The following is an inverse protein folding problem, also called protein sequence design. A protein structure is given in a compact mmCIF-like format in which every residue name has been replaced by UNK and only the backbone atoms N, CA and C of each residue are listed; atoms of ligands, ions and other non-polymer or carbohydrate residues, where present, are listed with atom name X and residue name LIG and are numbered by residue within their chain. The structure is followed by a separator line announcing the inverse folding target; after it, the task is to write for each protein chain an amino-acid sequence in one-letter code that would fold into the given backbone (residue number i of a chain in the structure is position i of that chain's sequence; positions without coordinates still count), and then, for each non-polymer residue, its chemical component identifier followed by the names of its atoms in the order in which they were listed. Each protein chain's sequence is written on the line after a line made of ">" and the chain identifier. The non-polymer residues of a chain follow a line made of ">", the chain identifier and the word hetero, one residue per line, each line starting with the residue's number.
data_IF_546056578635
#
_entry.id   IF_546056578635
#
_cell.length_a   1.000
_cell.length_b   1.000
_cell.length_c   1.000
_cell.angle_alpha   90.00
_cell.angle_beta   90.00
_cell.angle_gamma   90.00
#
_symmetry.space_group_name_H-M   'P 1'
#
loop_
_entity.id
_entity.type
_entity.pdbx_description
1 polymer ?
#
# COMPACT_ATOMS: atom_id res chain seq x y z
N UNK A 1 -18.49 -2.39 1.77
CA UNK A 1 -18.14 -2.82 3.43
C UNK A 1 -17.78 -1.16 3.53
N UNK A 2 -18.97 -0.62 4.77
CA UNK A 2 -18.62 0.91 5.15
C UNK A 2 -17.72 0.60 6.20
N UNK A 3 -17.07 1.81 6.46
CA UNK A 3 -15.80 1.84 7.43
C UNK A 3 -16.07 1.68 8.25
N UNK A 4 -16.67 1.51 9.29
CA UNK A 4 -16.87 1.08 10.52
C UNK A 4 -15.94 -1.06 10.68
N UNK A 5 -17.18 -1.15 9.36
CA UNK A 5 -16.87 -2.74 9.51
C UNK A 5 -15.28 -3.26 9.09
N UNK A 6 -14.56 -1.89 8.40
CA UNK A 6 -13.37 -2.11 8.42
C UNK A 6 -12.35 -1.78 9.59
N UNK A 7 -12.89 -0.97 10.13
CA UNK A 7 -11.92 -0.39 11.56
C UNK A 7 -12.46 -1.73 12.44
N UNK A 8 -13.36 -2.45 12.78
CA UNK A 8 -13.66 -3.62 13.44
C UNK A 8 -12.55 -4.73 13.18
N UNK A 9 -12.50 -4.80 11.57
CA UNK A 9 -11.20 -5.83 10.99
C UNK A 9 -10.16 -5.24 11.31
N UNK A 10 -9.60 -4.01 11.21
CA UNK A 10 -8.30 -3.64 11.66
C UNK A 10 -7.85 -3.82 13.00
N UNK A 11 -8.89 -4.13 14.00
CA UNK A 11 -9.01 -4.01 15.10
C UNK A 11 -8.62 -5.89 15.54
N UNK A 12 -9.39 -6.86 15.42
CA UNK A 12 -9.30 -8.09 14.88
C UNK A 12 -7.62 -8.17 14.51
N UNK A 13 -7.66 -7.61 13.71
CA UNK A 13 -5.69 -7.98 13.30
C UNK A 13 -4.79 -7.27 14.18
N UNK A 14 -5.52 -6.56 15.33
CA UNK A 14 -4.23 -5.91 16.64
C UNK A 14 -3.87 -4.85 16.08
N UNK A 15 -4.38 -3.63 15.74
CA UNK A 15 -4.37 -2.33 15.75
C UNK A 15 -3.96 -1.66 16.35
N UNK A 16 -5.08 -1.94 17.98
CA UNK A 16 -4.69 -1.20 19.03
C UNK A 16 -3.15 -1.71 19.79
N UNK A 17 -3.00 -2.77 19.52
CA UNK A 17 -1.34 -3.13 20.03
C UNK A 17 -0.44 -2.59 19.14
N UNK A 18 -0.97 -2.42 17.69
CA UNK A 18 0.21 -1.62 17.44
C UNK A 18 0.21 -0.25 16.90
N UNK A 19 -0.56 0.52 17.78
CA UNK A 19 -0.95 1.97 17.42
C UNK A 19 -0.49 2.47 19.61
N UNK A 20 -0.84 1.31 20.29
CA UNK A 20 -0.90 1.35 21.23
C UNK A 20 -2.46 2.87 21.82
N UNK A 21 -3.18 2.69 20.98
CA UNK A 21 -4.85 3.61 21.44
C UNK A 21 -5.85 2.16 21.50
N UNK A 22 -7.01 2.36 22.40
CA UNK A 22 -8.27 1.79 22.30
C UNK A 22 -9.29 1.80 21.04
N UNK A 23 -10.00 1.22 21.48
CA UNK A 23 -10.91 1.37 20.10
C UNK A 23 -11.69 2.54 20.43
N UNK A 24 -11.41 2.74 21.27
CA UNK A 24 -12.62 4.23 21.36
C UNK A 24 -11.52 5.97 20.36
N UNK A 25 -10.62 5.71 21.23
CA UNK A 25 -9.51 6.60 20.19
C UNK A 25 -9.35 6.46 19.44
N UNK A 26 -9.53 5.35 18.31
CA UNK A 26 -9.48 4.67 16.78
C UNK A 26 -10.83 5.38 16.22
N UNK A 27 -11.93 4.90 17.11
CA UNK A 27 -13.12 5.56 16.89
C UNK A 27 -13.02 6.81 16.40
N UNK A 28 -12.50 7.43 17.49
CA UNK A 28 -12.73 9.21 17.27
C UNK A 28 -11.75 9.77 16.09
N UNK A 29 -10.97 9.04 15.80
CA UNK A 29 -9.70 9.67 14.83
C UNK A 29 -10.60 9.03 13.54
N UNK A 30 -11.22 8.39 13.47
CA UNK A 30 -11.91 8.43 12.03
C UNK A 30 -12.86 9.63 11.68
N UNK A 31 -13.42 9.43 12.86
CA UNK A 31 -14.52 10.35 12.77
C UNK A 31 -15.65 9.56 12.41
N UNK A 32 -17.50 9.92 13.56
CA UNK A 32 -18.25 9.68 12.75
C UNK A 32 -19.21 9.71 11.48
N UNK A 33 -18.87 10.79 10.60
CA UNK A 33 -19.39 10.75 9.51
C UNK A 33 -18.60 10.00 8.27
N UNK A 34 -17.73 9.58 8.74
CA UNK A 34 -16.47 8.77 7.70
C UNK A 34 -17.15 7.13 8.02
N UNK A 35 -17.43 6.72 9.53
CA UNK A 35 -17.78 5.58 9.74
C UNK A 35 -18.72 4.91 8.71
N UNK A 36 -19.79 5.50 8.66
CA UNK A 36 -21.15 5.44 7.63
C UNK A 36 -20.51 5.92 6.20
N UNK A 37 -19.72 5.56 5.94
CA UNK A 37 -19.05 5.83 4.40
C UNK A 37 -18.85 4.51 4.04
N UNK A 38 -18.75 4.27 2.59
CA UNK A 38 -17.88 3.47 2.12
C UNK A 38 -16.56 3.49 1.40
N UNK A 39 -15.59 2.98 1.34
CA UNK A 39 -14.36 3.07 0.45
C UNK A 39 -13.94 2.08 0.93
N UNK A 40 -11.91 2.27 1.57
CA UNK A 40 -11.14 2.06 1.58
C UNK A 40 -10.39 2.98 2.87
N UNK A 41 -10.77 2.32 4.23
CA UNK A 41 -10.01 2.55 5.44
C UNK A 41 -8.59 2.59 5.45
N UNK A 42 -7.25 3.95 5.66
CA UNK A 42 -6.17 3.94 5.47
C UNK A 42 -5.64 4.21 6.46
N UNK A 43 -4.61 3.38 7.00
CA UNK A 43 -3.18 3.93 8.30
C UNK A 43 -2.69 4.57 7.51
N UNK A 44 -2.64 6.21 8.12
CA UNK A 44 -1.38 7.15 7.58
C UNK A 44 -0.03 6.29 8.07
N UNK A 45 0.90 6.58 7.37
CA UNK A 45 2.38 6.22 8.01
C UNK A 45 2.90 6.89 9.44
N UNK A 46 2.06 7.97 9.78
CA UNK A 46 2.30 8.70 10.99
C UNK A 46 1.41 8.26 12.13
N UNK A 47 0.73 7.01 12.00
CA UNK A 47 0.35 6.35 12.76
C UNK A 47 0.94 4.89 13.03
N UNK A 48 0.72 4.17 11.79
CA UNK A 48 1.36 2.84 11.85
C UNK A 48 2.39 3.04 10.44
N UNK A 49 3.49 2.71 10.25
CA UNK A 49 4.44 2.71 9.46
C UNK A 49 4.14 1.61 8.47
N UNK A 50 4.87 1.16 6.79
CA UNK A 50 3.95 0.25 6.10
C UNK A 50 5.06 -0.85 6.81
N UNK A 51 6.30 -0.84 6.94
CA UNK A 51 6.56 -2.24 7.73
C UNK A 51 6.18 -3.11 9.39
N UNK A 52 5.50 -1.60 9.50
CA UNK A 52 4.68 -2.82 10.56
C UNK A 52 3.66 -3.14 10.14
N UNK A 53 2.88 -2.64 9.17
CA UNK A 53 1.83 -2.84 8.75
C UNK A 53 1.70 -4.50 7.64
N UNK A 54 3.12 -4.58 7.30
CA UNK A 54 3.26 -5.76 6.01
C UNK A 54 3.09 -7.08 6.44
N UNK A 55 3.68 -6.99 8.02
CA UNK A 55 3.49 -8.49 9.10
C UNK A 55 1.84 -8.79 8.69
N UNK A 56 0.65 -7.95 8.60
CA UNK A 56 -0.30 -8.29 8.98
C UNK A 56 -0.99 -9.07 8.16
N UNK A 57 -0.75 -8.33 7.00
CA UNK A 57 -1.14 -8.63 5.51
C UNK A 57 -0.68 -10.44 5.64
N UNK A 58 -1.99 -11.36 5.18
CA UNK A 58 -1.97 -12.82 5.19
C UNK A 58 -2.72 -13.38 3.62
N UNK A 59 -1.85 -14.50 3.44
CA UNK A 59 -2.19 -15.24 1.98
C UNK A 59 -1.90 -16.81 2.46
N UNK A 60 -3.14 -18.02 1.72
CA UNK A 60 -2.88 -18.95 2.54
C UNK A 60 -2.41 -19.15 3.40
N UNK A 61 -2.33 -18.37 5.21
CA UNK A 61 -2.14 -18.80 6.70
C UNK A 61 -0.87 -18.52 6.50
N UNK A 62 -0.25 -17.48 5.65
CA UNK A 62 1.24 -16.81 5.88
C UNK A 62 1.25 -15.63 5.29
N UNK A 63 1.78 -14.99 7.12
CA UNK A 63 2.06 -13.60 7.03
C UNK A 63 2.95 -13.11 6.34
N UNK A 64 2.63 -11.53 5.63
CA UNK A 64 3.41 -10.79 5.02
C UNK A 64 4.53 -10.67 5.19
N UNK A 65 5.24 -9.41 4.63
CA UNK A 65 6.98 -9.22 4.91
C UNK A 65 7.63 -8.14 4.11
N UNK A 66 8.41 -8.17 4.12
CA UNK A 66 9.18 -6.55 3.66
C UNK A 66 10.21 -7.54 3.02
N UNK A 67 10.64 -7.33 1.90
CA UNK A 67 11.68 -7.79 1.74
C UNK A 67 12.93 -7.58 2.38
N UNK A 68 14.15 -8.57 2.76
CA UNK A 68 15.27 -8.25 3.31
C UNK A 68 15.99 -6.72 2.97
N UNK A 69 15.86 -6.45 1.04
CA UNK A 69 16.94 -5.84 1.38
C UNK A 69 16.18 -4.59 1.01
N UNK A 70 15.04 -4.18 1.84
CA UNK A 70 14.00 -3.27 1.78
C UNK A 70 14.26 -2.31 2.92
N UNK A 71 15.43 -2.38 3.70
CA UNK A 71 15.49 -1.95 5.03
C UNK A 71 15.39 -0.38 5.42
N UNK A 72 15.59 0.20 4.14
CA UNK A 72 14.89 1.61 3.81
C UNK A 72 13.69 2.35 3.64
N UNK A 73 12.34 1.48 4.08
CA UNK A 73 11.43 1.38 3.14
C UNK A 73 10.25 2.66 3.91
N UNK A 74 10.61 3.20 5.50
CA UNK A 74 10.32 4.12 6.00
C UNK A 74 10.80 5.34 5.87
N UNK A 75 11.50 5.60 4.33
CA UNK A 75 12.34 6.67 4.21
C UNK A 75 11.24 7.01 2.26
N UNK A 76 10.75 6.17 1.98
CA UNK A 76 9.83 6.47 0.83
C UNK A 76 8.73 7.31 0.96
N UNK A 77 8.78 8.62 0.49
CA UNK A 77 7.84 9.82 1.31
C UNK A 77 6.66 10.11 -0.04
N UNK A 78 5.83 10.58 0.10
CA UNK A 78 5.25 11.29 -1.23
C UNK A 78 6.19 11.49 -2.56
N UNK A 79 5.60 11.26 -3.64
CA UNK A 79 6.10 12.20 -4.68
C UNK A 79 5.34 13.77 -4.82
N UNK A 80 5.90 15.05 -5.33
CA UNK A 80 4.95 16.31 -5.71
C UNK A 80 3.78 15.96 -6.20
N UNK A 81 3.03 15.16 -7.12
CA UNK A 81 1.96 14.94 -7.64
C UNK A 81 1.23 14.59 -6.74
N UNK A 82 1.11 13.97 -5.70
CA UNK A 82 0.21 13.59 -4.73
C UNK A 82 0.60 14.06 -3.21
N UNK A 83 -0.96 14.16 -3.26
CA UNK A 83 -1.27 15.02 -1.39
C UNK A 83 -2.11 13.90 -1.01
N UNK A 84 -2.18 13.50 0.49
CA UNK A 84 -2.67 13.10 1.47
C UNK A 84 -3.32 13.81 2.38
N UNK A 85 -4.15 13.52 2.82
CA UNK A 85 -5.13 13.88 4.34
C UNK A 85 -3.59 13.91 5.18
N UNK A 86 -3.96 14.85 6.30
CA UNK A 86 -2.43 14.88 7.31
C UNK A 86 -3.53 14.22 8.59
N UNK A 87 -4.41 13.13 8.49
CA UNK A 87 -4.86 12.63 9.76
C UNK A 87 -3.99 11.25 9.83
N UNK A 88 -4.79 10.59 10.87
CA UNK A 88 -3.81 8.91 11.03
C UNK A 88 -4.73 8.17 10.19
N UNK A 89 -6.16 8.48 10.12
CA UNK A 89 -7.01 7.32 9.51
C UNK A 89 -7.93 8.19 8.22
N UNK A 90 -7.90 7.51 7.31
CA UNK A 90 -8.32 8.37 6.16
C UNK A 90 -8.84 7.26 4.98
N UNK A 91 -9.91 7.73 4.27
CA UNK A 91 -10.43 7.26 3.28
C UNK A 91 -10.00 7.03 1.68
N UNK A 92 -10.24 6.25 1.12
CA UNK A 92 -10.10 6.46 -0.85
C UNK A 92 -11.26 6.01 -1.30
N UNK A 93 -11.23 6.46 -2.21
CA UNK A 93 -12.47 6.13 -3.24
C UNK A 93 -12.10 5.41 -4.55
N UNK A 94 -12.72 5.20 -5.09
CA UNK A 94 -12.25 4.07 -6.39
C UNK A 94 -11.74 3.76 -6.59
N UNK A 95 -10.69 3.13 -5.46
CA UNK A 95 -9.20 2.36 -5.76
C UNK A 95 -9.29 0.99 -7.18
N UNK A 96 -8.42 1.07 -7.64
CA UNK A 96 -8.39 0.42 -9.09
C UNK A 96 -6.82 -0.63 -8.88
N UNK A 97 -6.72 -1.77 -9.14
CA UNK A 97 -4.79 -2.24 -9.17
C UNK A 97 -4.25 -1.55 -10.21
N UNK A 98 -5.27 -1.07 -11.79
CA UNK A 98 -4.11 -0.70 -12.72
C UNK A 98 -3.72 -2.24 -13.51
N UNK A 99 -4.33 -3.10 -13.78
CA UNK A 99 -4.04 -3.91 -14.71
C UNK A 99 -4.30 -3.72 -16.17
N UNK A 100 -4.67 -2.50 -16.76
CA UNK A 100 -4.49 -2.23 -17.59
C UNK A 100 -2.94 -1.31 -17.89
N UNK A 101 -2.32 -1.50 -17.26
CA UNK A 101 -0.94 -0.35 -16.87
C UNK A 101 -0.04 -1.63 -16.87
N UNK A 102 -0.50 -2.75 -16.83
CA UNK A 102 0.45 -4.07 -16.93
C UNK A 102 1.38 -3.85 -17.81
N UNK A 103 2.97 -4.12 -18.35
CA UNK A 103 3.91 -3.70 -18.97
C UNK A 103 4.20 -2.62 -19.47
N UNK A 104 3.83 -1.55 -18.27
CA UNK A 104 4.26 -0.21 -18.57
C UNK A 104 5.04 0.16 -17.32
N UNK A 105 6.17 0.78 -17.84
CA UNK A 105 6.61 1.49 -16.22
C UNK A 105 6.07 2.57 -15.44
N UNK A 106 6.55 2.55 -14.09
CA UNK A 106 6.37 3.85 -13.27
C UNK A 106 6.25 4.99 -13.87
N UNK A 107 7.61 4.91 -14.44
CA UNK A 107 7.60 6.76 -15.34
C UNK A 107 6.93 6.72 -16.39
N UNK A 108 5.94 5.64 -16.80
CA UNK A 108 5.19 5.95 -17.94
C UNK A 108 3.71 6.02 -17.60
N UNK A 109 3.15 4.96 -16.76
CA UNK A 109 1.95 5.10 -16.10
C UNK A 109 2.03 6.52 -15.22
N UNK A 110 2.83 6.75 -14.33
CA UNK A 110 2.18 8.23 -13.88
C UNK A 110 1.54 9.28 -14.49
N UNK A 111 2.08 9.83 -15.99
CA UNK A 111 1.43 10.73 -16.38
C UNK A 111 -0.06 10.18 -16.48
N UNK A 112 -0.13 9.11 -16.87
CA UNK A 112 -1.43 8.34 -18.36
C UNK A 112 -2.33 8.50 -16.46
N UNK A 113 -1.84 7.92 -15.32
CA UNK A 113 -2.99 7.80 -14.00
C UNK A 113 -3.38 9.57 -13.70
N UNK A 114 -2.55 10.38 -13.81
CA UNK A 114 -2.71 11.95 -13.67
C UNK A 114 -3.61 12.13 -14.91
N UNK A 115 -3.47 11.86 -16.13
CA UNK A 115 -4.15 12.24 -17.32
C UNK A 115 -5.24 11.39 -17.08
N UNK A 116 -6.03 10.80 -16.73
CA UNK A 116 -7.24 9.86 -16.05
C UNK A 116 -8.08 10.63 -15.18
N UNK A 117 -7.10 11.71 -14.71
CA UNK A 117 -7.84 12.55 -13.21
C UNK A 117 -7.53 11.73 -12.23
N UNK A 118 -6.74 10.87 -11.77
CA UNK A 118 -6.57 10.05 -10.88
C UNK A 118 -5.17 10.09 -10.15
N UNK A 119 -4.97 9.32 -8.72
CA UNK A 119 -3.77 9.38 -8.44
C UNK A 119 -3.28 8.21 -8.13
N UNK A 120 -1.65 7.94 -8.04
CA UNK A 120 -1.03 6.74 -7.61
C UNK A 120 -1.19 6.09 -6.26
N UNK A 121 -0.90 5.18 -5.49
CA UNK A 121 -1.10 4.49 -4.20
C UNK A 121 0.10 4.75 -3.89
N UNK A 122 0.28 5.43 -2.60
CA UNK A 122 1.24 5.08 -1.60
C UNK A 122 1.38 3.50 -0.94
N UNK A 123 2.42 3.27 -0.54
CA UNK A 123 3.01 2.13 0.10
C UNK A 123 1.65 1.66 0.84
N UNK A 124 1.68 2.81 2.21
CA UNK A 124 0.27 2.39 3.15
C UNK A 124 -0.80 1.98 2.54
N UNK A 125 -1.21 2.47 2.05
CA UNK A 125 -2.57 2.55 1.13
C UNK A 125 -2.97 1.30 0.23
N UNK A 126 -1.72 0.62 -0.25
CA UNK A 126 -1.92 -0.39 -1.09
C UNK A 126 -1.72 -1.62 0.19
N UNK A 127 -1.36 -1.64 0.78
CA UNK A 127 -1.47 -2.50 2.23
C UNK A 127 -2.60 -2.31 2.85
N UNK A 128 -3.07 -0.99 3.06
CA UNK A 128 -4.58 -0.96 4.08
C UNK A 128 -5.57 -1.52 3.15
N UNK A 129 -5.64 -1.54 1.83
CA UNK A 129 -6.55 -1.93 0.80
C UNK A 129 -6.39 -3.44 0.96
N UNK A 130 -5.41 -4.38 0.82
CA UNK A 130 -4.88 -5.34 1.14
C UNK A 130 -5.57 -5.91 2.22
N UNK A 131 -5.11 -4.99 3.56
CA UNK A 131 -5.38 -5.75 4.90
C UNK A 131 -7.38 -5.38 4.77
N UNK A 132 -8.19 -5.24 3.73
CA UNK A 132 -9.45 -4.57 3.42
C UNK A 132 -9.87 -5.49 2.77
N UNK A 133 -9.46 -6.31 1.87
CA UNK A 133 -9.43 -7.08 0.34
C UNK A 133 -8.57 -7.62 0.02
N UNK A 134 -7.56 -8.82 0.77
CA UNK A 134 -6.95 -9.92 0.69
C UNK A 134 -7.16 -10.52 -0.58
N UNK A 135 -8.21 -10.31 -1.19
CA UNK A 135 -8.54 -11.18 -2.71
C UNK A 135 -7.55 -10.36 -3.86
N UNK A 136 -7.69 -8.91 -3.20
CA UNK A 136 -6.80 -8.42 -4.80
C UNK A 136 -5.61 -8.47 -5.27
N UNK A 137 -4.78 -9.56 -3.94
CA UNK A 137 -3.48 -10.08 -4.10
C UNK A 137 -3.73 -11.34 -4.73
N UNK A 138 -3.29 -11.51 -6.33
CA UNK A 138 -4.06 -12.57 -7.26
C UNK A 138 -2.89 -12.98 -7.82
N UNK A 139 -2.06 -14.33 -8.46
CA UNK A 139 -1.24 -14.72 -8.93
C UNK A 139 -1.64 -13.70 -10.39
N UNK A 140 -0.02 -13.30 -10.68
CA UNK A 140 -0.57 -12.20 -12.11
C UNK A 140 -1.02 -10.80 -12.05
N UNK A 141 -1.55 -11.06 -10.83
CA UNK A 141 -2.05 -9.50 -10.68
C UNK A 141 -2.08 -9.42 -9.36
N UNK A 142 -0.75 -8.24 -9.52
CA UNK A 142 0.10 -7.63 -8.27
C UNK A 142 0.04 -6.33 -8.92
N UNK A 143 0.57 -5.31 -7.73
CA UNK A 143 0.68 -3.43 -8.25
C UNK A 143 1.93 -3.19 -7.88
N UNK A 144 2.42 -1.95 -8.21
CA UNK A 144 2.97 -0.79 -7.64
C UNK A 144 2.27 0.02 -7.23
N UNK A 145 3.26 0.38 -5.95
CA UNK A 145 1.92 1.75 -5.37
C UNK A 145 3.43 2.81 -5.42
N UNK A 146 3.43 3.37 -6.76
CA UNK A 146 3.85 4.72 -7.15
C UNK A 146 4.52 5.98 -6.48
N UNK A 147 3.31 6.40 -5.70
CA UNK A 147 3.48 7.83 -5.03
C UNK A 147 4.41 7.34 -3.98
N UNK A 148 4.65 6.35 -3.56
CA UNK A 148 6.12 6.18 -2.26
C UNK A 148 7.40 6.17 -3.34
N UNK A 149 8.04 7.23 -2.96
CA UNK A 149 9.34 7.30 -3.87
C UNK A 149 10.46 7.82 -2.50
N UNK A 150 11.79 7.78 -2.95
CA UNK A 150 12.88 8.45 -1.57
C UNK A 150 13.73 9.75 -2.64
N UNK A 151 14.12 10.50 -2.59
CA UNK A 151 15.19 10.76 -2.42
C UNK A 151 16.46 10.12 -3.19
N UNK A 152 17.10 10.41 -3.94
CA UNK A 152 18.43 10.27 -4.54
C UNK A 152 19.33 10.45 -2.99
N UNK A 153 20.35 9.33 -2.84
CA UNK A 153 21.48 9.59 -1.77
C UNK A 153 22.74 10.77 -2.25
N UNK A 154 22.72 11.28 -2.68
CA UNK A 154 23.43 12.47 -3.79
C UNK A 154 22.74 12.93 -4.97
N UNK A 155 23.12 13.95 -5.01
CA UNK A 155 22.23 14.49 -6.42
C UNK A 155 20.35 14.92 -6.45
N UNK A 156 20.30 15.74 -7.40
CA UNK A 156 18.69 15.79 -7.22
C UNK A 156 17.49 14.62 -7.53
N UNK A 157 16.54 14.77 -7.59
CA UNK A 157 15.88 13.56 -7.95
C UNK A 157 15.57 12.27 -7.39
N UNK A 158 14.64 11.15 -7.80
CA UNK A 158 14.48 10.24 -7.23
C UNK A 158 14.98 9.21 -7.35
N UNK A 159 15.59 8.11 -6.38
CA UNK A 159 15.59 7.02 -6.48
C UNK A 159 15.32 5.85 -7.50
N UNK A 160 15.51 4.97 -7.92
CA UNK A 160 15.50 4.43 -9.11
C UNK A 160 14.20 3.56 -8.46
N UNK A 161 14.44 2.91 -7.25
CA UNK A 161 13.59 2.07 -6.62
C UNK A 161 12.12 2.32 -6.25
N UNK A 162 11.00 1.97 -6.84
CA UNK A 162 9.63 1.76 -6.54
C UNK A 162 9.08 1.01 -5.55
N UNK A 163 7.82 1.06 -4.46
CA UNK A 163 7.41 0.06 -3.68
C UNK A 163 6.41 -0.52 -4.87
N UNK A 164 6.36 -1.95 -4.42
CA UNK A 164 5.26 -2.95 -5.03
C UNK A 164 4.50 -3.99 -3.79
N UNK A 165 3.95 -4.53 -4.15
CA UNK A 165 3.01 -6.08 -3.25
C UNK A 165 3.18 -6.82 -4.13
N UNK A 166 3.58 -7.68 -4.13
CA UNK A 166 3.08 -8.89 -4.48
C UNK A 166 3.43 -10.31 -3.83
N UNK A 167 2.92 -11.85 -4.47
CA UNK A 167 3.27 -13.00 -4.03
C UNK A 167 4.73 -13.53 -4.07
N UNK A 168 5.01 -13.99 -3.32
CA UNK A 168 6.74 -14.42 -2.70
C UNK A 168 6.52 -15.19 -3.48
N UNK A 169 7.61 -15.87 -4.14
CA UNK A 169 7.54 -17.17 -5.11
C UNK A 169 8.49 -18.26 -3.99
N UNK A 170 9.17 -17.93 -2.87
CA UNK A 170 9.94 -18.93 -2.25
C UNK A 170 11.42 -18.40 -2.28
N UNK A 171 11.54 -17.55 -3.20
CA UNK A 171 13.43 -17.14 -3.39
C UNK A 171 14.18 -17.29 -2.37
N UNK A 172 15.06 -17.55 -2.48
CA UNK A 172 16.13 -17.37 -0.94
C UNK A 172 16.69 -15.97 -0.63
N UNK A 173 16.15 -14.93 -1.65
CA UNK A 173 16.70 -13.65 -1.34
C UNK A 173 15.33 -13.32 -0.53
N UNK A 174 14.20 -14.00 -0.26
CA UNK A 174 13.11 -13.67 0.05
C UNK A 174 12.35 -13.92 1.15
N UNK A 175 13.65 -14.76 1.86
CA UNK A 175 13.69 -15.84 3.02
C UNK A 175 12.89 -17.28 2.60
N UNK A 176 13.43 -17.89 1.36
CA UNK A 176 13.24 -19.08 1.31
C UNK A 176 12.06 -19.56 1.28
N UNK A 177 11.62 -21.21 1.07
CA UNK A 177 10.28 -21.84 0.63
C UNK A 177 9.49 -21.71 1.52
N UNK A 178 10.00 -21.23 2.85
CA UNK A 178 8.52 -20.84 4.19
C UNK A 178 7.58 -19.69 3.52
N UNK A 179 8.09 -18.71 2.91
CA UNK A 179 7.52 -17.62 2.37
C UNK A 179 6.93 -17.87 1.32
N UNK A 180 7.39 -19.05 0.43
CA UNK A 180 6.02 -19.20 -1.04
C UNK A 180 4.64 -18.69 -0.94
N UNK A 181 4.37 -18.33 -1.57
CA UNK A 181 2.96 -17.35 -1.28
C UNK A 181 2.53 -16.68 -0.32
N UNK A 182 3.53 -16.00 0.12
CA UNK A 182 3.26 -14.74 1.04
C UNK A 182 2.59 -13.81 0.62
N UNK A 183 1.97 -12.91 0.91
CA UNK A 183 2.19 -11.38 0.70
C UNK A 183 3.78 -10.67 1.27
N UNK A 184 4.16 -10.13 0.08
CA UNK A 184 5.63 -9.38 0.01
C UNK A 184 5.42 -7.70 -0.37
N UNK A 185 5.79 -6.99 0.46
CA UNK A 185 6.35 -5.94 0.13
C UNK A 185 7.60 -5.61 -0.34
N UNK A 186 8.01 -5.21 -1.73
CA UNK A 186 9.13 -4.42 -1.90
C UNK A 186 9.19 -3.85 -3.09
N UNK A 187 10.38 -3.68 -3.68
CA UNK A 187 10.26 -2.74 -4.97
C UNK A 187 11.26 -3.15 -6.25
N UNK A 188 10.60 -2.28 -7.32
CA UNK A 188 10.77 -2.68 -9.04
C UNK A 188 11.65 -1.52 -8.95
N UNK A 189 12.49 -1.31 -10.62
CA UNK A 189 12.61 -0.26 -10.69
C UNK A 189 11.84 0.40 -11.64
N UNK A 190 11.91 1.72 -11.46
CA UNK A 190 10.94 2.97 -11.81
C UNK A 190 11.19 2.77 -13.37
N UNK A 191 11.70 2.05 -13.94
CA UNK A 191 11.95 2.10 -15.53
C UNK A 191 11.87 0.55 -16.09
N UNK A 192 11.47 -0.03 -15.29
CA UNK A 192 11.47 -1.67 -15.72
C UNK A 192 9.65 -1.88 -15.57
N UNK A 193 9.35 -2.70 -16.95
CA UNK A 193 7.88 -3.21 -17.55
C UNK A 193 7.77 -4.53 -16.77
N UNK A 194 6.63 -4.82 -16.49
CA UNK A 194 6.63 -5.89 -15.48
C UNK A 194 4.73 -6.48 -16.02
N UNK A 195 4.90 -7.95 -16.90
CA UNK A 195 3.54 -8.02 -17.29
C UNK A 195 2.21 -8.47 -16.57
N UNK A 196 3.02 -8.47 -15.16
CA UNK A 196 2.18 -9.07 -14.23
C UNK A 196 1.96 -8.25 -13.06
N UNK A 197 2.77 -7.07 -12.90
CA UNK A 197 2.12 -5.69 -12.19
C UNK A 197 1.31 -4.94 -12.70
N UNK A 198 0.27 -4.35 -12.46
CA UNK A 198 -0.14 -3.49 -12.40
C UNK A 198 0.03 -2.40 -11.85
N UNK A 199 -0.19 -0.87 -11.97
CA UNK A 199 -0.08 0.02 -11.38
C UNK A 199 -1.02 0.84 -10.34
N UNK A 200 -1.44 0.84 -9.15
CA UNK A 200 -2.71 1.09 -8.44
C UNK A 200 -2.71 2.39 -8.31
N UNK A 201 -3.90 2.59 -8.20
CA UNK A 201 -4.59 4.25 -8.29
C UNK A 201 -6.21 4.39 -7.65
N UNK A 202 -6.04 5.96 -7.22
CA UNK A 202 -7.27 6.14 -6.69
C UNK A 202 -7.97 7.53 -7.23
N UNK A 203 -9.05 7.27 -7.27
CA UNK A 203 -9.95 8.62 -7.49
C UNK A 203 -10.49 9.74 -6.63
N UNK A 204 -9.78 9.23 -5.26
CA UNK A 204 -9.81 10.38 -4.91
C UNK A 204 -9.51 10.11 -3.13
N UNK A 205 -9.44 10.98 -2.28
CA UNK A 205 -8.90 10.93 -0.59
C UNK A 205 -9.71 11.74 0.14
N UNK A 206 -10.18 11.29 1.08
CA UNK A 206 -11.33 11.88 2.13
C UNK A 206 -10.62 11.57 3.57
N UNK A 207 -11.05 12.33 4.39
CA UNK A 207 -11.18 13.02 6.00
C UNK A 207 -11.84 13.31 6.89
#
# INVERSE_FOLDING_TARGET
>A
MFIAQQLDRLLDLGLEELTGRDEEELVEMVGGDLLACTGTLVIHPSLVPAARLAPLLTRLGKPGFVVPDMTDLGRFGLIPEVEVPEVPLYVLKGVERGDDLRDWSPEEALPEILARGRTPLTVNEGISWLLQDPSRLEPNHCFMTIASRKPKKAGPGLDKRTPAIWISGGAERDGGKERDGAPKVGWCWAGNRHTWLGVASVAGRGA
#
